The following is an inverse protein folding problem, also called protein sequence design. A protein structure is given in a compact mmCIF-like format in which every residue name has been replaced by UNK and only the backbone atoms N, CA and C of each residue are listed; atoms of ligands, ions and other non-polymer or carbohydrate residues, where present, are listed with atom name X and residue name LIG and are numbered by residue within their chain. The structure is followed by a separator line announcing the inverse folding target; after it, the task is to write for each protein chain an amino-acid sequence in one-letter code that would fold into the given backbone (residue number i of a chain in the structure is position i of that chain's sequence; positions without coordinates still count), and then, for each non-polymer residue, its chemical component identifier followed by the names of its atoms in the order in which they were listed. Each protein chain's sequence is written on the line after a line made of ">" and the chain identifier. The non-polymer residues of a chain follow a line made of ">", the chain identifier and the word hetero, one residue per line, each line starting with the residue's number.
data_IF_461002299310
#
_entry.id   IF_461002299310
#
_cell.length_a   1.000
_cell.length_b   1.000
_cell.length_c   1.000
_cell.angle_alpha   90.00
_cell.angle_beta   90.00
_cell.angle_gamma   90.00
#
_symmetry.space_group_name_H-M   'P 1'
#
loop_
_entity.id
_entity.type
_entity.pdbx_description
1 polymer ?
#
# COMPACT_ATOMS: atom_id res chain seq x y z
N UNK A 1 -4.17 -21.53 -2.37
CA UNK A 1 -3.31 -20.57 -2.09
C UNK A 1 -4.69 -19.23 -2.62
N UNK A 2 -3.75 -17.90 -2.43
CA UNK A 2 -4.95 -16.63 -2.08
C UNK A 2 -5.69 -16.67 -3.94
N UNK A 3 -5.54 -16.86 -5.37
CA UNK A 3 -5.68 -17.01 -6.16
C UNK A 3 -6.76 -18.25 -6.49
N UNK A 4 -7.01 -18.99 -5.68
CA UNK A 4 -7.86 -20.30 -5.06
C UNK A 4 -8.74 -20.48 -3.85
N UNK A 5 -8.75 -18.99 -3.35
CA UNK A 5 -10.18 -18.68 -2.47
C UNK A 5 -12.01 -19.16 -3.20
N UNK A 6 -12.37 -19.19 -2.39
CA UNK A 6 -13.96 -19.20 -2.45
C UNK A 6 -14.97 -18.50 -1.95
N UNK A 7 -15.29 -17.65 -1.25
CA UNK A 7 -15.02 -16.64 -2.64
C UNK A 7 -13.85 -16.15 -3.62
N UNK A 8 -14.40 -16.14 -4.56
CA UNK A 8 -12.90 -15.26 -5.21
C UNK A 8 -13.07 -13.90 -5.09
N UNK A 9 -11.75 -13.35 -4.43
CA UNK A 9 -11.62 -11.66 -4.04
C UNK A 9 -11.09 -10.85 -5.42
N UNK A 10 -12.18 -9.93 -5.01
CA UNK A 10 -11.94 -8.75 -6.37
C UNK A 10 -10.52 -8.47 -6.17
N UNK A 11 -9.84 -8.23 -5.08
CA UNK A 11 -8.71 -7.74 -5.43
C UNK A 11 -7.79 -8.72 -3.93
N UNK A 12 -6.95 -8.72 -4.18
CA UNK A 12 -5.44 -9.25 -2.79
C UNK A 12 -4.23 -8.06 -2.80
N UNK A 13 -4.13 -7.98 -1.29
CA UNK A 13 -2.74 -7.59 -1.11
C UNK A 13 -1.42 -8.27 -1.47
N UNK A 14 -0.07 -7.35 -1.88
CA UNK A 14 0.83 -7.82 -2.95
C UNK A 14 1.95 -7.42 -1.82
N UNK A 15 2.76 -8.09 -1.33
CA UNK A 15 4.03 -7.67 -0.51
C UNK A 15 5.17 -7.57 -1.68
N UNK A 16 5.67 -6.96 -2.07
CA UNK A 16 7.20 -6.62 -2.69
C UNK A 16 8.20 -6.19 -2.43
N UNK A 17 9.39 -6.79 -2.28
CA UNK A 17 10.94 -6.92 -1.42
C UNK A 17 10.86 -7.37 0.09
N UNK A 18 11.72 -8.22 -0.01
CA UNK A 18 12.01 -8.80 1.43
C UNK A 18 12.42 -7.21 2.13
N UNK A 19 11.78 -7.12 3.43
CA UNK A 19 12.03 -6.21 4.16
C UNK A 19 12.03 -6.40 5.52
N UNK A 20 12.55 -5.89 6.66
CA UNK A 20 12.18 -6.14 7.97
C UNK A 20 10.81 -4.90 7.98
N UNK A 21 9.85 -5.64 9.02
CA UNK A 21 8.74 -5.10 9.14
C UNK A 21 8.73 -5.14 10.98
N UNK A 22 9.56 -4.57 11.76
CA UNK A 22 9.62 -4.01 13.29
C UNK A 22 8.43 -3.60 13.25
N UNK A 23 7.01 -4.14 13.35
CA UNK A 23 5.99 -2.99 14.03
C UNK A 23 5.83 -2.55 15.21
N UNK A 24 7.10 -2.28 15.99
CA UNK A 24 7.60 -2.16 17.24
C UNK A 24 7.86 -0.81 17.24
N UNK A 25 8.65 -0.38 16.24
CA UNK A 25 10.08 0.70 16.45
C UNK A 25 9.06 1.91 16.66
N UNK A 26 7.60 2.02 16.37
CA UNK A 26 7.09 3.17 16.40
C UNK A 26 5.94 3.18 17.26
N UNK A 27 6.01 2.43 17.98
CA UNK A 27 5.05 2.08 18.94
C UNK A 27 5.57 2.14 20.16
N UNK A 28 4.94 3.08 21.71
CA UNK A 28 5.05 2.96 22.74
C UNK A 28 4.37 1.30 23.72
N UNK A 29 5.05 1.03 24.56
CA UNK A 29 4.62 0.09 25.27
C UNK A 29 3.21 0.17 25.83
N UNK A 30 2.52 1.58 25.97
CA UNK A 30 1.52 2.18 26.46
C UNK A 30 0.24 1.65 25.08
N UNK A 31 0.77 1.87 24.20
CA UNK A 31 -0.41 1.23 22.91
C UNK A 31 -0.73 -0.51 23.06
N UNK A 32 0.11 -1.24 23.25
CA UNK A 32 -0.11 -2.37 23.47
C UNK A 32 -0.69 -2.76 25.26
N UNK A 33 -0.75 -1.89 25.64
CA UNK A 33 -1.54 -2.42 27.22
C UNK A 33 -2.65 -2.76 26.93
N UNK A 34 -2.96 -4.23 27.35
CA UNK A 34 -4.10 -4.65 27.18
C UNK A 34 -4.79 -5.55 26.99
N UNK A 35 -3.29 -5.98 25.52
CA UNK A 35 -2.87 -6.33 24.56
C UNK A 35 -2.31 -8.26 24.80
N UNK A 36 -2.34 -9.00 23.52
CA UNK A 36 -1.36 -10.35 24.23
C UNK A 36 -0.24 -10.23 23.10
N UNK A 37 0.53 -8.54 22.93
CA UNK A 37 1.47 -7.83 22.72
C UNK A 37 2.00 -7.41 23.75
N UNK A 38 1.66 -7.19 25.53
CA UNK A 38 2.27 -6.97 26.75
C UNK A 38 3.36 -8.36 26.97
N UNK A 39 3.23 -9.76 26.18
CA UNK A 39 3.78 -10.35 26.25
C UNK A 39 5.18 -10.39 25.53
N UNK A 40 6.07 -10.39 26.34
CA UNK A 40 7.84 -10.35 26.02
C UNK A 40 7.95 -11.52 24.70
N UNK A 41 8.06 -12.29 24.42
CA UNK A 41 7.61 -13.51 23.74
C UNK A 41 7.05 -13.40 22.62
N UNK A 42 5.81 -12.15 22.61
CA UNK A 42 4.95 -11.76 21.22
C UNK A 42 5.64 -10.39 21.14
N UNK A 43 6.14 -9.58 21.97
CA UNK A 43 6.58 -8.23 21.56
C UNK A 43 7.79 -8.76 20.71
N UNK A 44 8.66 -9.38 21.23
CA UNK A 44 10.39 -10.02 20.34
C UNK A 44 9.66 -10.36 19.16
N UNK A 45 8.34 -11.43 19.29
CA UNK A 45 8.24 -11.91 17.58
C UNK A 45 7.57 -11.05 16.63
N UNK A 46 7.07 -9.81 17.02
CA UNK A 46 6.73 -8.54 16.20
C UNK A 46 7.93 -7.57 15.91
N UNK A 47 8.93 -7.70 16.90
CA UNK A 47 10.35 -6.85 16.68
C UNK A 47 11.18 -7.81 15.86
N UNK A 48 10.89 -8.89 16.16
CA UNK A 48 12.02 -9.50 15.01
C UNK A 48 11.54 -10.03 13.37
N UNK A 49 10.04 -9.31 13.35
CA UNK A 49 9.25 -9.76 12.08
C UNK A 49 9.70 -8.89 10.64
N UNK A 50 9.91 -10.00 9.86
CA UNK A 50 10.18 -9.76 8.62
C UNK A 50 8.68 -10.40 7.37
N UNK A 51 8.82 -8.98 5.98
CA UNK A 51 8.08 -9.85 5.10
C UNK A 51 8.85 -10.86 4.45
N UNK A 52 8.77 -12.01 4.25
CA UNK A 52 9.03 -12.95 3.46
C UNK A 52 8.66 -12.27 1.48
N UNK A 53 9.18 -11.75 1.13
CA UNK A 53 8.30 -10.84 -0.39
C UNK A 53 9.69 -10.97 -1.17
N UNK A 54 9.97 -12.56 -1.39
CA UNK A 54 11.95 -12.43 -2.25
C UNK A 54 10.73 -12.35 -4.06
N UNK A 55 11.51 -11.77 -4.90
CA UNK A 55 11.01 -11.60 -6.22
C UNK A 55 10.55 -12.66 -6.82
N UNK A 56 10.79 -13.91 -6.82
CA UNK A 56 10.16 -15.03 -7.21
C UNK A 56 9.23 -15.40 -6.87
N UNK A 57 8.55 -15.44 -5.32
CA UNK A 57 7.61 -15.55 -4.76
C UNK A 57 6.25 -14.31 -5.40
N UNK A 58 7.14 -13.30 -5.63
CA UNK A 58 5.96 -12.00 -5.65
C UNK A 58 5.65 -12.08 -7.31
N UNK A 59 6.35 -12.62 -8.37
CA UNK A 59 6.56 -12.68 -9.44
C UNK A 59 5.31 -13.73 -9.75
N UNK A 60 5.85 -14.87 -9.16
CA UNK A 60 4.92 -16.25 -9.14
C UNK A 60 3.32 -16.12 -8.49
N UNK A 61 3.11 -14.87 -7.28
CA UNK A 61 1.91 -14.32 -7.03
C UNK A 61 1.25 -14.27 -7.47
N UNK A 62 1.65 -12.56 -8.23
CA UNK A 62 0.81 -11.91 -9.29
C UNK A 62 0.66 -12.87 -10.20
N UNK A 63 1.57 -13.45 -10.89
CA UNK A 63 1.34 -14.38 -11.90
C UNK A 63 -0.17 -15.14 -12.21
N UNK A 64 -0.71 -15.66 -10.72
CA UNK A 64 -1.54 -16.58 -10.32
C UNK A 64 -2.70 -15.38 -10.26
N UNK A 65 -2.32 -14.32 -9.49
CA UNK A 65 -3.72 -13.79 -9.15
C UNK A 65 -4.25 -13.35 -10.43
N UNK A 66 -3.41 -12.70 -11.59
CA UNK A 66 -3.88 -12.19 -12.64
C UNK A 66 -4.43 -13.17 -13.40
N UNK A 67 -4.04 -14.66 -14.23
CA UNK A 67 -4.78 -15.64 -14.30
C UNK A 67 -6.00 -15.83 -13.86
N UNK A 68 -6.44 -15.33 -12.32
CA UNK A 68 -7.70 -15.79 -11.69
C UNK A 68 -8.14 -14.10 -11.81
N UNK A 69 -7.82 -13.43 -12.93
CA UNK A 69 -8.55 -12.51 -12.71
C UNK A 69 -8.55 -11.02 -11.02
N UNK A 70 -8.16 -11.95 -10.36
CA UNK A 70 -7.90 -11.12 -9.16
C UNK A 70 -6.70 -10.07 -9.24
N UNK A 71 -7.17 -8.65 -8.68
CA UNK A 71 -6.51 -7.83 -9.07
C UNK A 71 -5.50 -7.26 -8.14
N UNK A 72 -4.02 -7.18 -8.12
CA UNK A 72 -2.90 -6.92 -6.83
C UNK A 72 -2.83 -5.33 -6.54
N UNK A 73 -3.01 -5.12 -5.13
CA UNK A 73 -2.90 -4.52 -4.30
C UNK A 73 -1.47 -3.95 -4.04
N UNK A 74 -0.59 -3.58 -4.12
CA UNK A 74 0.62 -3.43 -3.95
C UNK A 74 0.96 -2.30 -2.52
N UNK A 75 1.30 -3.23 -1.48
CA UNK A 75 2.12 -3.04 -0.44
C UNK A 75 3.34 -2.02 -0.52
N UNK A 76 3.31 -0.97 -0.69
CA UNK A 76 4.95 -0.22 -1.09
C UNK A 76 5.62 0.02 0.00
N UNK A 77 6.63 -0.35 0.75
CA UNK A 77 7.03 0.00 1.67
C UNK A 77 8.15 1.89 1.97
N UNK A 78 8.45 1.53 0.64
CA UNK A 78 9.33 2.76 0.11
C UNK A 78 9.55 2.79 -1.13
N UNK A 79 10.36 3.69 -1.62
CA UNK A 79 10.32 3.31 -3.48
C UNK A 79 11.15 2.54 -3.99
N UNK A 80 11.73 1.68 -3.05
CA UNK A 80 12.34 0.53 -3.80
C UNK A 80 11.25 -0.65 -3.87
N UNK A 81 10.30 -0.49 -3.11
CA UNK A 81 9.36 -1.45 -3.65
C UNK A 81 8.61 -0.85 -4.56
N UNK A 82 8.20 0.60 -4.59
CA UNK A 82 7.80 1.22 -6.11
C UNK A 82 8.67 0.64 -7.11
N UNK A 83 9.62 0.78 -7.16
CA UNK A 83 11.02 0.12 -8.14
C UNK A 83 10.34 -1.00 -9.40
N UNK A 84 10.60 -2.37 -8.06
CA UNK A 84 10.23 -3.00 -8.18
C UNK A 84 9.01 -3.90 -8.91
N UNK A 85 7.94 -3.11 -8.27
CA UNK A 85 6.25 -3.38 -9.05
C UNK A 85 6.36 -2.43 -10.01
N UNK A 86 7.29 -0.89 -10.59
CA UNK A 86 7.72 -0.31 -11.72
C UNK A 86 7.97 -1.62 -12.48
N UNK A 87 9.11 -2.22 -12.09
CA UNK A 87 9.65 -2.94 -13.19
C UNK A 87 8.57 -4.57 -13.25
N UNK A 88 7.92 -5.00 -13.04
CA UNK A 88 6.85 -6.03 -13.04
C UNK A 88 5.81 -5.54 -13.83
N UNK A 89 5.80 -4.56 -13.92
CA UNK A 89 4.61 -3.57 -14.73
C UNK A 89 5.24 -3.65 -16.56
N UNK A 90 6.63 -2.84 -15.81
CA UNK A 90 7.08 -2.87 -17.82
C UNK A 90 7.74 -3.97 -18.46
N UNK A 91 7.68 -4.84 -17.44
CA UNK A 91 8.05 -6.66 -18.18
C UNK A 91 6.70 -7.26 -18.65
N UNK A 92 5.59 -6.75 -18.61
CA UNK A 92 4.19 -7.43 -18.53
C UNK A 92 4.28 -8.26 -17.69
N UNK A 93 4.74 -8.63 -16.46
CA UNK A 93 4.08 -9.16 -15.55
C UNK A 93 2.79 -8.94 -14.99
N UNK A 94 2.49 -7.69 -14.50
CA UNK A 94 1.72 -7.35 -13.73
C UNK A 94 0.75 -6.21 -15.15
N UNK A 95 -0.32 -6.27 -15.71
CA UNK A 95 -1.11 -5.92 -16.39
C UNK A 95 -2.08 -5.18 -16.26
N UNK A 96 -2.21 -4.51 -15.21
CA UNK A 96 -3.46 -4.32 -14.16
C UNK A 96 -3.89 -2.86 -14.02
N UNK A 97 -4.09 -1.93 -13.56
CA UNK A 97 -4.01 -1.08 -12.92
C UNK A 97 -3.80 -1.14 -11.39
N UNK A 98 -2.29 -0.09 -11.50
CA UNK A 98 -1.36 0.45 -10.33
C UNK A 98 -2.08 1.14 -9.39
N UNK A 99 -2.52 -0.12 -8.11
CA UNK A 99 -3.37 0.32 -6.78
C UNK A 99 -2.79 -0.07 -5.66
N UNK A 100 -2.18 0.95 -5.29
CA UNK A 100 -1.10 0.45 -4.12
C UNK A 100 -1.23 1.90 -2.96
N UNK A 101 -0.69 1.59 -1.88
CA UNK A 101 0.02 1.63 -0.78
C UNK A 101 1.05 2.51 -0.09
N UNK A 102 1.45 3.56 0.30
CA UNK A 102 2.83 3.65 0.42
C UNK A 102 2.69 3.41 2.34
N UNK A 103 3.20 2.76 2.78
CA UNK A 103 3.18 1.68 4.03
C UNK A 103 4.51 2.45 4.98
N UNK A 104 4.11 3.34 5.84
CA UNK A 104 5.05 3.91 6.72
C UNK A 104 5.03 3.46 8.56
N UNK A 105 5.15 2.52 8.41
CA UNK A 105 4.84 1.56 9.77
C UNK A 105 6.15 1.30 10.32
N UNK A 106 7.14 1.72 9.66
CA UNK A 106 8.69 1.56 10.61
C UNK A 106 9.07 0.43 10.44
N UNK A 107 10.36 0.05 11.09
CA UNK A 107 11.11 -1.10 11.03
C UNK A 107 11.63 -1.74 9.81
N UNK A 108 12.22 -0.80 9.28
CA UNK A 108 12.43 -1.47 7.56
C UNK A 108 11.73 -0.60 6.36
N UNK A 109 10.94 0.04 6.90
CA UNK A 109 9.66 0.65 5.79
C UNK A 109 10.06 2.02 6.10
N UNK A 110 9.55 3.13 5.06
CA UNK A 110 9.57 4.68 5.05
C UNK A 110 8.83 4.85 6.59
N UNK A 111 9.43 5.75 7.26
CA UNK A 111 8.81 6.93 8.08
C UNK A 111 7.85 7.47 8.25
N UNK A 112 6.81 7.68 8.94
CA UNK A 112 5.49 8.45 8.60
C UNK A 112 5.50 9.95 8.45
N UNK A 113 6.38 10.57 7.98
CA UNK A 113 6.75 11.77 7.34
C UNK A 113 6.66 12.38 6.18
N UNK A 114 6.53 13.58 6.22
CA UNK A 114 6.10 14.08 4.62
C UNK A 114 7.14 14.30 3.90
N UNK A 115 7.94 14.12 4.55
CA UNK A 115 10.09 13.49 3.35
C UNK A 115 9.73 12.10 2.55
N UNK A 116 9.58 11.30 3.82
CA UNK A 116 9.12 10.20 3.07
C UNK A 116 8.27 9.97 2.14
N UNK A 117 7.09 10.86 2.37
CA UNK A 117 5.74 10.46 1.57
C UNK A 117 6.00 11.27 0.49
N UNK A 118 6.53 12.53 0.31
CA UNK A 118 6.88 13.21 -0.81
C UNK A 118 8.05 12.77 -1.42
N UNK A 119 8.69 12.15 -1.44
CA UNK A 119 9.63 11.85 -1.99
C UNK A 119 9.46 10.52 -2.74
N UNK A 120 8.42 9.53 -2.36
CA UNK A 120 7.18 8.45 -2.56
C UNK A 120 6.79 8.95 -3.83
N UNK A 121 5.45 9.56 -3.43
CA UNK A 121 4.94 10.46 -4.45
C UNK A 121 5.27 11.37 -5.79
N UNK A 122 6.81 11.66 -5.59
CA UNK A 122 7.64 12.09 -6.70
C UNK A 122 7.33 11.09 -7.40
N UNK A 123 8.12 10.02 -7.49
CA UNK A 123 7.76 8.63 -8.15
C UNK A 123 6.41 8.32 -9.01
N UNK A 124 5.58 8.28 -8.24
CA UNK A 124 4.06 7.52 -8.29
C UNK A 124 3.74 8.38 -9.46
N UNK A 125 3.05 7.44 -10.65
CA UNK A 125 2.40 7.96 -11.96
C UNK A 125 1.32 8.65 -11.86
N UNK A 126 0.23 9.61 -13.05
CA UNK A 126 -0.70 10.11 -12.24
C UNK A 126 -2.11 9.33 -12.11
N UNK A 127 -1.77 8.10 -13.20
CA UNK A 127 -2.96 7.21 -13.07
C UNK A 127 -2.80 6.56 -12.24
N UNK A 128 -2.15 6.37 -11.54
CA UNK A 128 -1.90 5.43 -9.77
C UNK A 128 -3.14 5.56 -9.16
N UNK A 129 -4.23 4.32 -8.00
CA UNK A 129 -4.82 4.79 -6.76
C UNK A 129 -3.57 4.52 -5.55
N UNK A 130 -3.34 5.79 -5.15
CA UNK A 130 -2.36 5.70 -3.99
C UNK A 130 -3.03 5.77 -2.76
N UNK A 131 -3.30 5.02 -1.44
CA UNK A 131 -3.34 5.12 -0.17
C UNK A 131 -2.43 4.94 0.47
N UNK A 132 -2.41 6.46 1.88
CA UNK A 132 -1.79 6.35 2.82
C UNK A 132 -1.89 5.12 3.93
N UNK A 133 -0.96 4.77 4.26
CA UNK A 133 -1.01 4.43 5.53
C UNK A 133 -0.14 3.98 6.30
N UNK A 134 -0.27 3.81 7.91
CA UNK A 134 0.84 4.04 8.99
C UNK A 134 -0.11 3.16 10.05
N UNK A 135 0.73 3.09 11.13
CA UNK A 135 0.58 2.28 12.84
C UNK A 135 0.29 2.98 13.89
N UNK A 136 -0.28 2.40 15.12
CA UNK A 136 -0.78 2.86 15.98
C UNK A 136 -0.97 4.75 15.86
N UNK A 137 -0.49 5.83 16.98
CA UNK A 137 -1.47 6.81 16.85
C UNK A 137 -0.51 7.79 15.57
N UNK A 138 0.17 7.23 14.76
CA UNK A 138 0.98 7.67 13.08
C UNK A 138 -0.10 7.90 12.56
N UNK A 139 -1.21 6.82 12.70
CA UNK A 139 -2.61 6.83 11.39
C UNK A 139 -3.37 7.71 11.10
N UNK A 140 -4.12 8.67 12.39
CA UNK A 140 -4.41 9.91 11.58
C UNK A 140 -3.49 10.71 11.05
N UNK A 141 -2.42 11.27 11.98
CA UNK A 141 -1.58 12.31 11.29
C UNK A 141 -1.01 12.44 9.73
N UNK A 142 -0.95 10.65 9.41
CA UNK A 142 -0.65 10.31 8.02
C UNK A 142 -1.94 10.78 7.46
N UNK A 143 -2.85 10.53 7.94
CA UNK A 143 -4.44 10.23 6.97
C UNK A 143 -4.59 11.77 6.57
N UNK A 144 -4.13 12.76 7.87
CA UNK A 144 -4.57 14.18 7.44
C UNK A 144 -3.64 14.68 6.16
N UNK A 145 -2.02 14.08 6.22
CA UNK A 145 -1.49 14.35 4.87
C UNK A 145 -2.29 13.79 3.29
N UNK A 146 -2.74 12.67 3.72
CA UNK A 146 -3.03 12.08 2.40
C UNK A 146 -4.32 12.86 1.93
N UNK A 147 -5.20 13.19 2.95
CA UNK A 147 -6.97 14.08 3.03
C UNK A 147 -6.31 15.33 2.00
N UNK A 148 -4.98 16.25 2.54
CA UNK A 148 -5.00 17.21 2.31
C UNK A 148 -4.18 17.56 0.90
N UNK A 149 -3.39 16.23 0.44
CA UNK A 149 -2.92 15.52 -0.95
C UNK A 149 -3.75 15.47 -1.83
N UNK A 150 -4.95 14.80 -1.32
CA UNK A 150 -6.03 14.27 -2.40
C UNK A 150 -5.55 13.38 -2.47
N UNK A 151 -5.27 12.15 -1.87
CA UNK A 151 -5.06 10.96 -1.48
C UNK A 151 -6.13 10.04 -0.85
N UNK A 152 -6.01 8.58 -1.08
CA UNK A 152 -7.07 7.90 -0.46
C UNK A 152 -6.36 7.35 0.98
N UNK A 153 -6.94 7.11 2.16
CA UNK A 153 -6.68 7.04 3.64
C UNK A 153 -6.80 5.59 3.89
N UNK A 154 -6.61 4.71 4.88
CA UNK A 154 -6.59 3.96 5.04
C UNK A 154 -6.67 3.67 6.82
N UNK A 155 -8.00 3.32 7.59
CA UNK A 155 -7.87 3.19 9.32
C UNK A 155 -8.44 2.00 9.54
N UNK A 156 -8.48 1.79 10.82
CA UNK A 156 -8.88 0.32 11.79
C UNK A 156 -8.01 -0.04 12.82
N UNK A 157 -8.87 -0.89 13.40
CA UNK A 157 -8.00 -1.58 14.03
C UNK A 157 -6.88 -2.54 14.41
N UNK A 158 -7.33 -2.54 12.71
CA UNK A 158 -5.56 -3.54 12.65
C UNK A 158 -4.64 -2.68 12.68
N UNK A 159 -4.55 -1.55 12.76
CA UNK A 159 -3.34 -0.43 11.98
C UNK A 159 -3.47 0.44 13.90
N UNK A 160 -4.45 1.15 14.39
CA UNK A 160 -4.47 1.65 15.60
C UNK A 160 -5.74 1.20 16.74
N UNK A 161 -5.18 0.90 17.66
CA UNK A 161 -6.49 0.56 18.54
C UNK A 161 -6.91 1.67 19.53
N UNK A 162 -6.33 2.94 19.44
CA UNK A 162 -6.41 4.45 20.60
C UNK A 162 -6.67 5.13 20.19
N UNK A 163 -7.85 6.29 20.29
CA UNK A 163 -7.80 7.55 20.13
C UNK A 163 -6.86 8.15 20.16
N UNK A 164 -6.59 9.35 19.81
CA UNK A 164 -4.97 10.18 19.58
C UNK A 164 -4.57 10.84 20.83
N UNK A 165 -5.66 10.97 21.94
CA UNK A 165 -5.36 11.51 23.41
C UNK A 165 -4.89 9.74 24.12
N UNK A 166 -5.20 9.05 23.47
CA UNK A 166 -4.94 7.19 24.54
C UNK A 166 -6.02 7.20 25.67
N UNK A 167 -6.71 8.41 25.45
CA UNK A 167 -7.97 8.10 26.79
C UNK A 167 -9.20 7.39 26.56
N UNK A 168 -9.22 6.39 25.31
CA UNK A 168 -10.07 5.11 25.34
C UNK A 168 -9.61 4.73 23.94
N UNK A 169 -9.87 3.26 23.83
CA UNK A 169 -9.95 2.33 22.60
C UNK A 169 -10.75 2.99 21.66
N UNK A 170 -9.88 3.04 20.28
CA UNK A 170 -11.12 3.72 18.91
C UNK A 170 -11.49 2.10 17.78
N UNK A 171 -12.61 1.91 17.97
CA UNK A 171 -12.87 0.92 17.08
C UNK A 171 -13.09 1.57 15.74
N UNK A 172 -13.05 1.13 14.66
CA UNK A 172 -12.70 0.67 13.42
C UNK A 172 -14.51 1.74 12.70
N UNK A 173 -14.88 1.27 13.39
CA UNK A 173 -16.21 2.38 13.20
C UNK A 173 -15.81 3.73 13.42
N UNK A 174 -15.53 4.01 14.81
CA UNK A 174 -15.63 5.56 14.92
C UNK A 174 -13.88 6.26 14.67
N UNK A 175 -13.19 5.23 13.74
CA UNK A 175 -12.02 5.66 13.14
C UNK A 175 -12.46 6.56 11.60
N UNK A 176 -13.16 5.24 11.21
CA UNK A 176 -13.97 5.61 9.82
C UNK A 176 -15.00 6.71 10.17
N UNK A 177 -15.64 7.15 11.24
CA UNK A 177 -17.07 8.34 11.08
C UNK A 177 -15.66 9.46 11.16
N UNK A 178 -14.67 9.52 12.16
CA UNK A 178 -13.47 10.47 12.75
C UNK A 178 -13.26 10.70 10.87
N UNK A 179 -12.91 10.12 10.24
CA UNK A 179 -12.27 10.32 8.75
C UNK A 179 -13.36 11.17 7.61
N UNK A 180 -14.75 10.49 8.17
CA UNK A 180 -15.85 10.91 7.45
C UNK A 180 -16.08 12.06 7.30
N UNK A 181 -15.96 12.66 8.72
CA UNK A 181 -16.33 14.11 9.02
C UNK A 181 -15.09 15.01 8.60
N UNK A 182 -13.75 14.84 8.41
CA UNK A 182 -12.70 15.45 8.27
C UNK A 182 -13.07 15.55 7.18
N UNK A 183 -12.97 14.51 6.09
CA UNK A 183 -13.03 14.90 4.26
C UNK A 183 -14.44 15.66 4.29
N UNK A 184 -15.17 15.48 5.08
CA UNK A 184 -16.05 16.72 4.56
C UNK A 184 -16.12 17.90 4.79
N UNK A 185 -15.22 18.01 5.71
CA UNK A 185 -14.52 19.72 5.79
C UNK A 185 -13.63 19.80 5.00
N UNK A 186 -13.21 19.15 4.20
CA UNK A 186 -12.63 19.87 2.64
C UNK A 186 -13.39 19.29 1.75
N UNK A 187 -14.61 19.36 1.69
CA UNK A 187 -15.60 19.10 0.84
C UNK A 187 -15.41 17.93 -0.38
N UNK A 188 -14.91 17.15 0.49
CA UNK A 188 -14.35 15.76 -0.26
C UNK A 188 -15.36 14.56 0.16
N UNK A 189 -16.30 14.26 -1.34
CA UNK A 189 -17.09 13.07 -0.93
C UNK A 189 -16.53 11.92 -0.49
N UNK A 190 -17.36 10.94 0.24
CA UNK A 190 -16.93 9.75 0.17
C UNK A 190 -17.33 8.73 -0.83
N UNK A 191 -16.87 7.77 -1.18
CA UNK A 191 -17.02 7.37 -2.34
C UNK A 191 -17.69 5.55 -2.27
N UNK A 192 -18.88 5.39 -2.82
CA UNK A 192 -19.93 4.07 -2.43
C UNK A 192 -18.70 3.18 -2.97
N UNK A 193 -19.28 2.04 -2.59
CA UNK A 193 -18.80 0.85 -2.83
C UNK A 193 -18.34 0.56 -4.34
N UNK A 194 -19.68 0.85 -4.87
CA UNK A 194 -19.31 0.73 -6.22
C UNK A 194 -18.22 2.47 -7.20
N UNK A 195 -18.37 3.23 -6.72
CA UNK A 195 -17.30 4.09 -6.93
C UNK A 195 -16.02 3.79 -7.01
N UNK A 196 -15.50 3.14 -5.68
CA UNK A 196 -14.39 2.56 -5.24
C UNK A 196 -14.40 1.15 -5.92
N UNK A 197 -14.73 0.56 -6.65
CA UNK A 197 -14.48 -0.65 -7.85
C UNK A 197 -14.55 0.15 -9.09
N UNK A 198 -14.71 1.61 -9.25
CA UNK A 198 -14.70 2.00 -10.26
C UNK A 198 -13.31 3.03 -10.34
N UNK A 199 -13.15 3.11 -9.10
CA UNK A 199 -11.99 4.20 -8.89
C UNK A 199 -10.45 3.03 -9.16
N UNK A 200 -10.90 2.17 -8.53
CA UNK A 200 -9.58 1.20 -8.50
C UNK A 200 -9.59 0.19 -9.60
N UNK A 201 -10.52 0.46 -10.76
CA UNK A 201 -10.84 -0.13 -12.09
C UNK A 201 -10.68 -1.48 -11.49
N UNK A 202 -11.46 -2.28 -10.60
CA UNK A 202 -11.89 -3.78 -10.63
C UNK A 202 -12.52 -4.41 -11.75
N UNK A 203 -11.47 -5.44 -12.03
CA UNK A 203 -11.51 -5.99 -12.92
C UNK A 203 -11.10 -6.32 -14.61
N UNK A 204 -10.12 -4.76 -14.55
CA UNK A 204 -9.18 -4.37 -15.49
C UNK A 204 -8.16 -5.03 -15.70
N UNK A 205 -7.63 -5.69 -16.77
CA UNK A 205 -6.39 -6.43 -17.18
C UNK A 205 -5.97 -5.85 -18.68
N UNK A 206 -5.06 -5.27 -19.13
CA UNK A 206 -4.55 -4.92 -20.36
C UNK A 206 -3.95 -5.84 -21.26
N UNK A 207 -3.48 -5.65 -22.84
CA UNK A 207 -3.11 -6.96 -23.39
C UNK A 207 -1.34 -6.80 -23.71
N UNK A 208 -0.99 -5.49 -23.24
CA UNK A 208 0.85 -5.59 -23.14
C UNK A 208 0.85 -4.32 -22.10
N UNK A 209 2.31 -4.64 -22.47
CA UNK A 209 2.98 -3.79 -21.21
C UNK A 209 3.20 -2.77 -21.47
N UNK A 210 3.20 -1.59 -23.00
CA UNK A 210 2.75 -0.49 -23.61
C UNK A 210 1.53 -0.15 -23.10
N UNK A 211 0.25 -0.87 -23.11
CA UNK A 211 -1.27 -0.28 -22.89
C UNK A 211 -1.08 -0.06 -21.45
N UNK A 212 -1.02 -1.45 -20.64
CA UNK A 212 -0.48 -1.09 -19.26
C UNK A 212 0.13 0.20 -18.56
N UNK A 213 1.48 0.74 -18.85
CA UNK A 213 2.15 1.87 -18.84
C UNK A 213 1.42 2.78 -18.97
N UNK A 214 1.11 3.23 -20.55
CA UNK A 214 0.13 4.20 -20.89
C UNK A 214 -1.40 4.23 -20.15
N UNK A 215 -2.02 3.13 -19.49
CA UNK A 215 -3.56 3.49 -18.80
C UNK A 215 -3.08 4.17 -17.28
N UNK A 216 -1.88 3.56 -16.45
CA UNK A 216 -1.47 4.15 -15.75
C UNK A 216 -0.52 5.27 -15.55
N UNK A 217 0.02 6.22 -16.67
CA UNK A 217 0.86 7.39 -16.72
C UNK A 217 1.69 7.32 -16.54
N UNK A 218 2.44 6.05 -16.77
CA UNK A 218 3.95 5.84 -17.10
C UNK A 218 4.43 6.36 -18.20
N UNK A 219 6.32 7.52 -18.28
CA UNK A 219 6.62 7.28 -19.65
C UNK A 219 6.66 5.39 -20.00
N UNK A 220 6.75 5.49 -21.74
CA UNK A 220 6.52 4.51 -22.25
C UNK A 220 7.92 3.43 -22.14
N UNK A 221 7.85 2.62 -22.22
CA UNK A 221 9.03 1.55 -22.50
C UNK A 221 10.14 2.34 -23.43
N UNK A 222 11.66 2.47 -23.00
CA UNK A 222 12.58 3.06 -23.29
C UNK A 222 13.17 1.75 -24.73
N UNK A 223 13.03 2.49 -26.22
CA UNK A 223 13.83 1.36 -26.79
C UNK A 223 15.30 1.12 -27.25
N UNK A 224 15.83 0.84 -25.77
CA UNK A 224 16.86 0.56 -25.82
C UNK A 224 18.35 0.90 -26.55
N UNK A 225 17.83 1.93 -27.66
CA UNK A 225 18.72 2.84 -28.51
C UNK A 225 19.89 4.24 -28.30
N UNK A 226 19.07 4.51 -27.63
CA UNK A 226 19.61 5.76 -27.17
C UNK A 226 21.18 5.88 -26.06
N UNK A 227 22.12 5.77 -26.42
CA UNK A 227 23.25 6.19 -25.35
C UNK A 227 23.33 7.33 -24.70
N UNK A 228 23.47 6.74 -23.24
CA UNK A 228 23.16 8.07 -22.00
C UNK A 228 22.78 7.50 -21.41
N UNK A 229 21.52 6.51 -21.28
CA UNK A 229 20.50 6.02 -20.11
C UNK A 229 20.65 4.42 -19.54
N UNK A 230 20.41 4.47 -18.31
CA UNK A 230 19.87 3.30 -18.25
C UNK A 230 19.68 2.07 -18.59
N UNK A 231 20.49 0.70 -19.07
CA UNK A 231 19.80 0.22 -19.91
C UNK A 231 18.87 -0.99 -20.42
N UNK A 232 17.57 -0.80 -20.62
CA UNK A 232 16.66 -1.91 -20.42
C UNK A 232 17.09 -3.22 -20.50
N UNK A 233 17.03 -4.30 -19.22
CA UNK A 233 17.06 -5.56 -19.18
C UNK A 233 16.13 -5.54 -20.21
N UNK A 234 16.82 -6.69 -21.24
CA UNK A 234 16.39 -7.39 -22.45
C UNK A 234 15.25 -8.33 -21.48
#
# INVERSE_FOLDING_TARGET
>A
MLAELEPVPDQVTVTVNTSQMNVTEQAEDADFKGTSREKPAIFDAYKEMTVPAQPGWAEEHIRRLSAAGIQSAFQCYNINSFESVERLMRRGIYKGPLVMNWVAIGGGMDAPSIYSLANFVRAVPDGAVLTVESNVRNVLPVNMMGIAMGLHVRCGTEDCLWNQSRSAKASTVSQIEQLVRIAREFGRPIATAQQARAISKIGVFYDTAEETLAANGFAPNRNGGNQGFLRKTA
#
